data_IF_378788009732
#
_entry.id   IF_378788009732
#
_cell.length_a   1.000
_cell.length_b   1.000
_cell.length_c   1.000
_cell.angle_alpha   90.00
_cell.angle_beta   90.00
_cell.angle_gamma   90.00
#
_symmetry.space_group_name_H-M   'P 1'
#
loop_
_entity.id
_entity.type
_entity.pdbx_description
1 polymer ?
#
# COMPACT_ATOMS: atom_id res chain seq x y z
N UNK A 1 -58.64 -20.59 70.35
CA UNK A 1 -57.17 -19.79 70.28
C UNK A 1 -56.72 -19.77 68.97
N UNK A 2 -56.21 -18.19 68.92
CA UNK A 2 -55.65 -17.38 68.22
C UNK A 2 -54.01 -17.88 67.90
N UNK A 3 -53.71 -18.32 66.67
CA UNK A 3 -52.60 -18.63 66.79
C UNK A 3 -52.20 -17.24 65.94
N UNK A 4 -50.82 -16.33 66.77
CA UNK A 4 -50.13 -15.35 65.80
C UNK A 4 -49.12 -15.41 64.88
N UNK A 5 -49.06 -14.85 63.82
CA UNK A 5 -48.21 -14.90 62.59
C UNK A 5 -46.55 -14.06 63.24
N UNK A 6 -45.65 -14.75 63.30
CA UNK A 6 -44.62 -14.70 62.99
C UNK A 6 -44.30 -13.07 62.38
N UNK A 7 -43.37 -12.30 62.38
CA UNK A 7 -43.01 -11.33 61.76
C UNK A 7 -41.59 -11.52 61.49
N UNK A 8 -40.71 -11.17 60.37
CA UNK A 8 -39.30 -11.25 60.45
C UNK A 8 -38.81 -9.72 59.83
N UNK A 9 -38.31 -9.17 61.20
CA UNK A 9 -37.62 -7.99 60.90
C UNK A 9 -36.62 -7.94 60.36
N UNK A 10 -35.86 -7.73 58.83
CA UNK A 10 -35.12 -7.28 58.01
C UNK A 10 -34.37 -6.13 58.80
N UNK A 11 -33.39 -6.05 59.30
CA UNK A 11 -32.70 -4.72 59.82
C UNK A 11 -32.97 -3.46 58.78
N UNK A 12 -33.62 -2.75 59.28
CA UNK A 12 -33.31 -1.29 58.08
C UNK A 12 -32.22 -0.68 58.17
N UNK A 13 -31.70 -0.74 57.45
CA UNK A 13 -30.19 0.48 57.39
C UNK A 13 -30.97 1.92 57.49
N UNK A 14 -29.91 2.52 58.28
CA UNK A 14 -30.20 4.38 57.94
C UNK A 14 -30.39 4.42 56.96
N UNK A 15 -31.19 5.48 56.24
CA UNK A 15 -31.55 5.95 55.03
C UNK A 15 -29.98 6.97 54.85
N UNK A 16 -30.04 7.37 55.70
CA UNK A 16 -28.79 8.40 55.33
C UNK A 16 -27.55 8.12 54.90
N UNK A 17 -27.52 6.55 55.73
CA UNK A 17 -26.08 5.63 55.16
C UNK A 17 -26.19 5.22 54.03
N UNK A 18 -26.91 4.84 53.57
CA UNK A 18 -27.90 4.68 52.14
C UNK A 18 -27.28 5.54 51.19
N UNK A 19 -27.92 6.61 51.34
CA UNK A 19 -27.95 7.98 50.32
C UNK A 19 -26.31 8.01 50.07
N UNK A 20 -25.72 8.21 51.30
CA UNK A 20 -24.41 8.55 51.62
C UNK A 20 -23.28 7.84 50.24
N UNK A 21 -23.62 6.24 50.63
CA UNK A 21 -22.76 5.28 49.59
C UNK A 21 -23.52 5.39 47.89
N UNK A 22 -24.91 5.64 47.96
CA UNK A 22 -25.05 6.18 46.61
C UNK A 22 -25.26 6.83 45.99
N UNK A 23 -24.79 8.68 46.60
CA UNK A 23 -24.18 9.10 46.60
C UNK A 23 -22.74 9.40 45.74
N UNK A 24 -21.67 8.31 46.75
CA UNK A 24 -20.41 8.74 46.87
C UNK A 24 -20.21 7.42 45.45
N UNK A 25 -20.94 6.83 45.31
CA UNK A 25 -21.33 5.31 43.75
C UNK A 25 -21.60 6.46 42.39
N UNK A 26 -22.66 7.50 42.60
CA UNK A 26 -22.97 8.16 41.43
C UNK A 26 -21.54 8.87 41.66
N UNK A 27 -20.98 9.32 42.12
CA UNK A 27 -20.04 10.94 41.67
C UNK A 27 -18.65 9.49 41.22
N UNK A 28 -18.60 8.41 41.68
CA UNK A 28 -17.53 7.53 41.25
C UNK A 28 -17.39 7.15 39.81
N UNK A 29 -18.86 7.13 39.48
CA UNK A 29 -19.09 6.52 38.37
C UNK A 29 -19.53 7.91 37.27
N UNK A 30 -19.57 9.24 37.47
CA UNK A 30 -19.33 10.68 36.79
C UNK A 30 -17.85 10.82 36.80
N UNK A 31 -17.15 10.26 37.80
CA UNK A 31 -15.47 10.33 37.26
C UNK A 31 -15.24 9.40 36.65
N UNK A 32 -15.69 8.34 36.49
CA UNK A 32 -15.27 7.62 35.14
C UNK A 32 -15.87 8.15 33.97
N UNK A 33 -17.04 8.67 33.83
CA UNK A 33 -17.42 9.00 32.32
C UNK A 33 -16.72 10.11 32.12
N UNK A 34 -16.43 11.09 32.80
CA UNK A 34 -15.21 12.53 32.29
C UNK A 34 -14.64 12.01 32.49
N UNK A 35 -13.61 10.60 32.68
CA UNK A 35 -12.25 10.23 32.29
C UNK A 35 -12.46 10.00 30.85
N UNK A 36 -13.71 8.63 31.00
CA UNK A 36 -13.64 8.33 29.06
C UNK A 36 -14.13 9.23 28.69
N UNK A 37 -14.68 10.51 29.01
CA UNK A 37 -14.87 11.12 28.20
C UNK A 37 -13.52 12.51 27.66
N UNK A 38 -12.79 12.44 28.12
CA UNK A 38 -11.54 13.22 28.39
C UNK A 38 -10.61 12.17 27.39
N UNK A 39 -10.44 10.52 27.33
CA UNK A 39 -9.99 10.24 27.01
C UNK A 39 -10.09 9.97 25.53
N UNK A 40 -11.50 9.84 25.18
CA UNK A 40 -12.06 9.57 23.86
C UNK A 40 -12.01 11.36 23.10
N UNK A 41 -12.14 12.32 23.73
CA UNK A 41 -12.35 13.07 22.86
C UNK A 41 -11.36 14.16 23.02
N UNK A 42 -10.40 13.90 23.33
CA UNK A 42 -8.58 14.86 23.45
C UNK A 42 -7.70 13.89 22.75
N UNK A 43 -7.83 12.63 23.38
CA UNK A 43 -6.56 11.86 22.58
C UNK A 43 -6.83 10.64 21.66
N UNK A 44 -7.75 10.78 20.88
CA UNK A 44 -8.42 10.00 19.67
C UNK A 44 -7.25 10.44 18.49
N UNK A 45 -6.68 11.87 18.32
CA UNK A 45 -5.51 11.74 17.46
C UNK A 45 -4.57 11.03 17.21
N UNK A 46 -4.06 10.67 18.59
CA UNK A 46 -2.83 10.42 18.64
C UNK A 46 -2.83 8.97 18.69
N UNK A 47 -3.49 8.21 19.36
CA UNK A 47 -3.91 6.76 18.74
C UNK A 47 -4.41 6.55 17.05
N UNK A 48 -5.28 7.37 16.30
CA UNK A 48 -5.77 7.17 15.17
C UNK A 48 -4.66 7.83 14.50
N UNK A 49 -3.69 8.64 14.76
CA UNK A 49 -2.60 8.68 13.95
C UNK A 49 -1.60 8.02 13.74
N UNK A 50 -1.44 7.17 15.05
CA UNK A 50 -0.19 5.79 14.77
C UNK A 50 -0.95 4.28 14.19
N UNK A 51 -2.58 4.41 13.94
CA UNK A 51 -3.02 3.60 13.19
C UNK A 51 -3.03 3.71 11.90
N UNK A 52 -3.32 5.29 11.33
CA UNK A 52 -3.07 5.96 10.21
C UNK A 52 -1.44 5.84 9.27
N UNK A 53 -0.42 6.03 10.44
CA UNK A 53 0.62 5.59 9.91
C UNK A 53 1.20 3.91 9.36
N UNK A 54 -0.20 3.07 10.11
CA UNK A 54 0.24 1.67 9.85
C UNK A 54 -0.35 1.06 8.57
N UNK A 55 -0.94 1.77 7.88
CA UNK A 55 -2.27 1.33 6.78
C UNK A 55 -2.15 1.98 5.74
N UNK A 56 -1.69 3.56 5.73
CA UNK A 56 -1.54 4.47 4.65
C UNK A 56 -0.32 4.61 4.20
N UNK A 57 -0.03 4.83 2.50
CA UNK A 57 1.00 4.42 2.39
C UNK A 57 0.77 5.25 1.39
N UNK A 58 2.05 5.88 1.15
CA UNK A 58 2.00 7.22 -0.17
C UNK A 58 2.38 6.18 -1.17
N UNK A 59 2.24 5.82 -2.53
CA UNK A 59 2.68 5.44 -3.59
C UNK A 59 2.86 6.52 -4.49
N UNK A 60 4.01 6.35 -4.95
CA UNK A 60 4.66 7.66 -6.00
C UNK A 60 3.61 7.11 -7.63
N UNK A 61 3.14 7.84 -8.23
CA UNK A 61 2.39 7.76 -9.84
C UNK A 61 3.13 8.25 -10.68
N UNK A 62 4.48 7.19 -11.24
CA UNK A 62 5.05 7.53 -12.23
C UNK A 62 4.43 8.03 -13.39
N UNK A 63 4.90 9.50 -13.63
CA UNK A 63 4.18 10.51 -14.54
C UNK A 63 5.23 9.84 -16.12
N UNK A 64 4.47 10.05 -16.94
CA UNK A 64 3.73 9.53 -18.67
C UNK A 64 5.26 10.61 -19.13
N UNK A 65 6.01 9.95 -19.56
CA UNK A 65 7.13 11.02 -20.15
C UNK A 65 7.06 11.44 -21.31
N UNK A 66 7.63 13.04 -21.43
CA UNK A 66 6.66 13.66 -22.79
C UNK A 66 7.32 12.95 -23.85
N UNK A 67 6.54 13.19 -24.69
CA UNK A 67 6.84 12.83 -26.57
C UNK A 67 7.73 13.42 -27.45
N UNK A 68 8.77 13.17 -27.62
CA UNK A 68 9.58 13.85 -28.67
C UNK A 68 9.52 12.99 -29.94
N UNK A 69 8.81 14.65 -31.06
CA UNK A 69 8.55 14.66 -32.32
C UNK A 69 9.51 15.43 -32.99
N UNK A 70 9.54 15.20 -34.11
CA UNK A 70 10.02 15.97 -35.13
C UNK A 70 9.41 16.96 -36.02
N UNK A 71 9.81 17.84 -36.87
CA UNK A 71 9.37 18.92 -37.77
C UNK A 71 8.05 18.66 -38.24
N UNK A 72 8.06 17.46 -38.47
CA UNK A 72 6.87 17.21 -38.94
C UNK A 72 5.45 16.04 -38.28
N UNK A 73 5.75 16.20 -37.21
CA UNK A 73 4.93 16.03 -35.96
C UNK A 73 5.65 14.22 -36.15
N UNK A 74 5.85 13.44 -36.64
CA UNK A 74 6.41 12.26 -36.55
C UNK A 74 7.29 11.88 -35.02
N UNK A 75 6.69 10.37 -34.64
CA UNK A 75 6.98 10.55 -33.18
C UNK A 75 8.60 9.80 -33.17
N UNK A 76 9.55 10.32 -32.54
CA UNK A 76 10.70 9.86 -32.45
C UNK A 76 11.48 8.95 -31.09
N UNK A 77 10.74 9.52 -30.25
CA UNK A 77 10.23 8.69 -28.62
C UNK A 77 9.29 9.04 -28.14
N UNK A 78 8.66 7.72 -27.47
CA UNK A 78 7.20 7.62 -26.96
C UNK A 78 7.36 6.43 -25.60
N UNK A 79 6.45 7.66 -24.66
CA UNK A 79 6.52 6.29 -23.68
C UNK A 79 5.33 5.42 -23.23
N UNK A 80 6.00 4.33 -23.62
CA UNK A 80 4.71 2.91 -23.56
C UNK A 80 4.69 2.62 -21.96
N UNK A 81 2.78 2.53 -21.88
CA UNK A 81 2.74 1.90 -20.35
C UNK A 81 3.38 0.23 -20.45
N UNK A 82 3.80 -0.25 -19.72
CA UNK A 82 4.37 -1.56 -19.47
C UNK A 82 3.73 -2.10 -18.27
N UNK A 83 4.53 -3.19 -17.80
CA UNK A 83 4.22 -3.56 -16.28
C UNK A 83 5.37 -4.25 -15.20
N UNK A 84 5.61 -4.16 -14.32
CA UNK A 84 6.63 -4.66 -13.71
C UNK A 84 5.79 -5.55 -12.71
N UNK A 85 6.55 -6.95 -12.55
CA UNK A 85 6.24 -8.21 -11.64
C UNK A 85 7.36 -7.82 -10.72
N UNK A 86 6.23 -7.65 -9.36
CA UNK A 86 6.83 -7.55 -8.33
C UNK A 86 6.41 -8.50 -6.85
N UNK A 87 7.15 -8.56 -5.51
CA UNK A 87 6.43 -9.60 -4.92
C UNK A 87 6.83 -8.52 -3.41
N UNK A 88 5.78 -9.03 -2.47
CA UNK A 88 6.64 -8.95 -1.29
C UNK A 88 7.00 -10.32 -0.60
N UNK A 89 8.01 -10.52 -0.24
CA UNK A 89 8.96 -11.95 0.16
C UNK A 89 8.06 -12.39 1.42
N UNK A 90 7.44 -11.38 2.33
CA UNK A 90 6.24 -12.20 3.63
C UNK A 90 4.96 -12.32 3.56
N UNK A 91 4.74 -12.15 2.12
CA UNK A 91 3.27 -12.67 1.78
C UNK A 91 3.25 -13.73 0.84
N UNK A 92 4.42 -13.78 0.51
CA UNK A 92 4.43 -14.91 -0.72
C UNK A 92 4.36 -16.36 -0.19
N UNK A 93 3.11 -16.94 -0.47
CA UNK A 93 2.73 -18.04 -0.17
C UNK A 93 2.35 -19.06 -1.78
N UNK A 94 2.75 -20.00 -2.37
CA UNK A 94 3.26 -20.33 -2.98
C UNK A 94 3.78 -21.87 -3.21
N UNK A 95 3.21 -22.65 -3.78
CA UNK A 95 3.87 -23.90 -3.99
C UNK A 95 4.35 -24.25 -4.82
N UNK A 96 5.61 -25.56 -5.03
CA UNK A 96 7.28 -24.92 -5.86
C UNK A 96 7.25 -25.45 -7.42
N UNK A 97 5.64 -25.87 -7.56
CA UNK A 97 5.34 -25.93 -8.66
C UNK A 97 4.44 -24.87 -9.52
N UNK A 98 3.86 -24.06 -8.57
CA UNK A 98 3.85 -22.62 -9.15
C UNK A 98 4.56 -21.63 -9.16
N UNK A 99 6.00 -21.83 -8.30
CA UNK A 99 7.06 -21.12 -8.34
C UNK A 99 8.17 -21.22 -9.33
N UNK A 100 7.93 -22.51 -10.22
CA UNK A 100 8.43 -22.84 -11.37
C UNK A 100 8.07 -22.33 -12.58
N UNK A 101 6.68 -22.24 -12.58
CA UNK A 101 5.39 -21.80 -13.20
C UNK A 101 5.74 -20.14 -13.55
N UNK A 102 6.03 -19.47 -12.25
CA UNK A 102 6.66 -17.65 -12.21
C UNK A 102 7.59 -18.04 -13.27
N UNK A 103 8.55 -18.79 -12.73
CA UNK A 103 9.88 -18.31 -13.15
C UNK A 103 10.11 -18.63 -14.49
N UNK A 104 9.23 -19.59 -15.52
CA UNK A 104 9.07 -19.75 -16.60
C UNK A 104 8.52 -18.46 -17.61
N UNK A 105 7.67 -18.25 -16.69
CA UNK A 105 7.02 -16.77 -17.41
C UNK A 105 7.67 -15.52 -16.99
N UNK A 106 8.41 -15.42 -16.46
CA UNK A 106 9.44 -13.96 -16.13
C UNK A 106 10.71 -14.24 -16.36
N UNK A 107 10.70 -15.85 -17.65
CA UNK A 107 12.07 -16.26 -17.74
C UNK A 107 13.28 -15.67 -17.27
N UNK A 108 13.06 -15.92 -15.64
CA UNK A 108 14.51 -16.41 -14.76
C UNK A 108 14.11 -17.83 -14.04
N UNK A 109 15.61 -17.76 -14.17
CA UNK A 109 16.05 -19.18 -13.11
C UNK A 109 15.24 -19.43 -11.81
N UNK A 110 14.71 -20.81 -11.21
CA UNK A 110 14.15 -20.94 -9.95
C UNK A 110 15.11 -20.37 -8.72
N UNK A 111 16.58 -21.05 -9.03
CA UNK A 111 17.41 -20.14 -7.83
C UNK A 111 17.05 -19.01 -7.64
N UNK A 112 16.98 -17.90 -9.26
CA UNK A 112 17.42 -16.61 -9.29
C UNK A 112 15.71 -15.94 -8.07
N UNK A 113 15.08 -16.65 -9.09
CA UNK A 113 13.95 -16.10 -7.99
C UNK A 113 13.88 -16.50 -6.62
N UNK A 114 13.85 -17.81 -6.34
CA UNK A 114 14.21 -17.69 -4.34
C UNK A 114 15.59 -17.28 -3.92
N UNK A 115 16.20 -16.46 -4.54
CA UNK A 115 17.07 -15.28 -4.05
C UNK A 115 16.76 -14.55 -3.93
N UNK A 116 15.74 -14.01 -4.75
CA UNK A 116 15.18 -13.06 -4.97
C UNK A 116 14.37 -12.76 -3.72
N UNK A 117 13.30 -13.78 -3.33
CA UNK A 117 12.40 -14.20 -2.41
C UNK A 117 13.03 -14.34 -0.99
N UNK A 118 14.24 -14.84 -0.45
CA UNK A 118 15.04 -15.22 0.26
C UNK A 118 14.88 -14.34 1.57
N UNK A 119 15.01 -12.73 1.51
CA UNK A 119 14.72 -11.64 2.30
C UNK A 119 13.45 -11.23 2.60
N UNK A 120 13.09 -12.20 3.74
CA UNK A 120 11.38 -11.72 3.97
C UNK A 120 11.41 -10.51 5.01
N UNK A 121 12.93 -9.82 5.01
CA UNK A 121 12.61 -8.35 6.03
C UNK A 121 12.34 -7.40 4.84
N UNK A 122 12.61 -7.52 3.47
CA UNK A 122 11.61 -6.58 2.31
C UNK A 122 10.34 -6.96 2.41
N UNK A 123 9.85 -5.54 2.12
CA UNK A 123 8.25 -5.46 2.21
C UNK A 123 7.90 -5.74 0.28
N UNK A 124 8.92 -5.22 -0.32
CA UNK A 124 9.05 -4.93 -2.17
C UNK A 124 10.03 -5.83 -2.47
N UNK A 125 10.31 -6.74 -3.75
CA UNK A 125 11.55 -6.54 -4.02
C UNK A 125 10.38 -6.62 -5.84
N UNK A 126 11.33 -6.15 -6.90
CA UNK A 126 11.11 -6.99 -8.09
C UNK A 126 11.57 -8.03 -8.74
N UNK A 127 10.41 -8.78 -9.28
CA UNK A 127 11.19 -9.98 -10.19
C UNK A 127 11.62 -9.54 -11.46
N UNK A 128 11.33 -9.02 -11.76
CA UNK A 128 10.91 -9.03 -13.32
C UNK A 128 10.05 -7.36 -13.82
N UNK A 129 11.51 -6.34 -14.16
CA UNK A 129 10.53 -4.87 -14.98
C UNK A 129 10.53 -5.08 -16.10
N UNK A 130 9.24 -3.82 -16.60
CA UNK A 130 9.24 -3.68 -17.95
C UNK A 130 9.15 -4.81 -19.08
N UNK A 131 7.92 -5.70 -18.54
CA UNK A 131 7.17 -6.48 -19.48
C UNK A 131 5.72 -6.14 -19.98
N UNK A 132 5.72 -6.83 -21.12
CA UNK A 132 4.74 -6.47 -21.79
C UNK A 132 3.32 -6.76 -21.18
N UNK A 133 2.30 -6.18 -21.41
CA UNK A 133 0.87 -6.14 -20.27
C UNK A 133 0.44 -7.79 -20.82
N UNK A 134 0.76 -7.99 -21.95
CA UNK A 134 0.28 -9.66 -21.84
C UNK A 134 0.96 -10.49 -21.25
N UNK A 135 2.12 -10.84 -21.25
CA UNK A 135 3.28 -11.68 -20.52
C UNK A 135 2.30 -10.95 -18.81
N UNK A 136 2.68 -9.95 -18.18
CA UNK A 136 2.12 -9.53 -16.86
C UNK A 136 0.61 -10.16 -16.69
N UNK A 137 0.02 -10.14 -17.47
CA UNK A 137 -1.60 -10.61 -17.32
C UNK A 137 -1.84 -12.26 -17.27
N UNK A 138 -0.33 -13.20 -17.67
CA UNK A 138 -0.78 -14.40 -17.35
C UNK A 138 0.39 -14.38 -16.27
N UNK A 139 0.91 -13.68 -15.78
CA UNK A 139 1.34 -13.70 -14.30
C UNK A 139 0.49 -13.66 -13.33
N UNK A 140 -0.52 -12.40 -13.50
CA UNK A 140 -1.66 -12.02 -12.67
C UNK A 140 -2.51 -13.45 -12.20
N UNK A 141 -2.58 -14.21 -13.87
CA UNK A 141 -3.83 -15.32 -13.75
C UNK A 141 -2.70 -16.49 -12.52
N UNK A 142 -1.28 -16.24 -12.49
CA UNK A 142 -1.12 -17.90 -11.24
C UNK A 142 -1.97 -17.40 -10.28
N UNK A 143 -2.56 -16.45 -9.65
CA UNK A 143 -3.05 -15.80 -8.52
C UNK A 143 -2.29 -16.32 -7.30
N UNK A 144 -0.46 -15.58 -7.11
CA UNK A 144 0.06 -16.23 -6.27
C UNK A 144 0.24 -15.14 -5.00
N UNK A 145 -0.53 -15.59 -3.83
CA UNK A 145 -0.37 -14.48 -3.04
C UNK A 145 1.08 -13.68 -2.69
N UNK A 146 1.15 -12.19 -2.59
CA UNK A 146 2.23 -11.60 -2.45
C UNK A 146 2.65 -11.40 -3.74
N UNK A 147 2.45 -11.85 -4.62
CA UNK A 147 3.11 -11.56 -6.11
C UNK A 147 1.79 -10.20 -6.88
N UNK A 148 2.68 -9.12 -7.59
CA UNK A 148 1.74 -8.04 -7.61
C UNK A 148 2.26 -7.44 -8.74
N UNK A 149 1.20 -7.17 -9.85
CA UNK A 149 1.80 -5.64 -10.83
C UNK A 149 1.96 -4.58 -10.52
N UNK A 150 2.87 -3.55 -11.15
CA UNK A 150 3.67 -2.38 -10.47
C UNK A 150 3.01 -1.76 -12.48
N UNK A 151 2.63 -0.57 -12.60
CA UNK A 151 2.79 0.12 -13.70
C UNK A 151 4.07 0.93 -13.80
N UNK A 152 4.25 1.05 -14.95
CA UNK A 152 5.74 1.42 -15.13
C UNK A 152 5.41 2.65 -16.99
N UNK A 153 6.45 2.90 -17.17
CA UNK A 153 6.57 3.73 -18.17
C UNK A 153 7.87 2.91 -18.82
N UNK A 154 7.99 2.11 -20.28
CA UNK A 154 9.30 2.31 -21.12
C UNK A 154 9.26 2.93 -22.51
N UNK A 155 10.30 3.58 -22.27
CA UNK A 155 10.48 4.54 -23.19
C UNK A 155 11.06 3.66 -24.85
N UNK A 156 10.17 3.49 -26.02
CA UNK A 156 10.33 3.19 -27.18
C UNK A 156 10.97 4.33 -28.60
N UNK A 157 11.36 3.84 -29.22
CA UNK A 157 12.30 5.18 -30.06
C UNK A 157 11.97 4.27 -31.50
N UNK A 158 11.00 4.83 -32.26
CA UNK A 158 10.49 4.34 -33.62
C UNK A 158 11.94 4.10 -34.80
N UNK A 159 11.92 5.19 -34.19
CA UNK A 159 13.52 5.86 -35.68
C UNK A 159 14.52 4.50 -35.30
N UNK A 160 14.15 4.01 -33.99
CA UNK A 160 15.84 2.78 -33.74
C UNK A 160 16.76 3.79 -33.76
N UNK A 161 17.60 3.07 -34.19
CA UNK A 161 19.32 3.67 -34.49
C UNK A 161 19.70 4.68 -35.00
N UNK A 162 19.22 5.07 -36.32
CA UNK A 162 19.22 6.18 -37.13
C UNK A 162 19.43 7.62 -36.51
N UNK A 163 18.63 7.44 -35.49
CA UNK A 163 18.52 9.21 -34.53
C UNK A 163 18.84 8.40 -32.93
N UNK A 164 19.69 7.73 -32.40
CA UNK A 164 19.90 7.27 -31.29
C UNK A 164 20.97 7.79 -30.63
N UNK A 165 21.79 8.51 -31.38
CA UNK A 165 23.05 9.13 -30.61
C UNK A 165 22.34 11.02 -30.79
N UNK A 166 21.53 11.00 -31.38
CA UNK A 166 20.84 12.75 -31.30
C UNK A 166 20.08 12.56 -30.16
N UNK A 167 19.10 11.32 -29.96
CA UNK A 167 18.13 11.54 -29.07
C UNK A 167 18.29 10.78 -27.51
N UNK A 168 19.43 10.26 -27.80
CA UNK A 168 19.67 9.53 -26.45
C UNK A 168 18.91 7.94 -26.33
N UNK A 169 19.07 7.90 -25.13
CA UNK A 169 18.23 6.90 -24.28
C UNK A 169 18.14 7.16 -22.82
N UNK A 170 17.19 6.48 -22.41
CA UNK A 170 16.52 6.24 -20.81
C UNK A 170 17.27 5.46 -20.28
N UNK A 171 17.49 5.39 -19.02
CA UNK A 171 17.43 3.95 -18.24
C UNK A 171 16.17 3.24 -17.38
N UNK A 172 16.42 2.29 -16.84
CA UNK A 172 15.48 1.33 -16.26
C UNK A 172 14.38 2.10 -15.60
N UNK A 173 14.55 3.31 -14.85
CA UNK A 173 13.81 4.52 -13.95
C UNK A 173 13.36 5.29 -14.79
N UNK A 174 13.26 5.26 -16.00
CA UNK A 174 13.00 5.87 -17.19
C UNK A 174 13.67 7.59 -17.22
N UNK A 175 15.23 7.73 -16.38
CA UNK A 175 15.41 9.05 -16.18
C UNK A 175 16.27 9.20 -17.48
N UNK A 176 17.04 10.07 -18.32
CA UNK A 176 17.72 10.52 -19.62
C UNK A 176 18.80 9.93 -19.10
N UNK A 177 19.55 9.69 -19.98
CA UNK A 177 21.13 9.47 -19.50
C UNK A 177 21.85 9.73 -20.58
N UNK A 178 21.09 10.19 -22.12
CA UNK A 178 22.57 10.91 -23.55
C UNK A 178 21.33 11.57 -23.56
N UNK A 179 22.35 12.60 -24.53
CA UNK A 179 21.63 13.56 -25.61
C UNK A 179 20.54 14.19 -25.40
N UNK A 180 19.63 14.13 -26.34
CA UNK A 180 18.26 15.34 -25.86
C UNK A 180 17.43 14.84 -24.82
N UNK A 181 17.68 13.48 -24.40
CA UNK A 181 16.66 13.09 -23.47
C UNK A 181 17.86 13.40 -22.15
N UNK A 182 18.72 13.56 -21.95
CA UNK A 182 19.36 14.07 -20.47
C UNK A 182 19.39 15.30 -21.09
N UNK A 183 19.76 16.27 -22.04
CA UNK A 183 19.35 17.54 -21.89
C UNK A 183 17.80 18.64 -21.34
N UNK A 184 17.20 17.36 -21.87
CA UNK A 184 15.66 17.79 -21.95
C UNK A 184 14.63 17.26 -20.39
N UNK A 185 15.78 16.60 -19.55
CA UNK A 185 15.03 15.77 -18.61
C UNK A 185 14.01 16.21 -17.72
N UNK A 186 14.37 17.65 -17.19
CA UNK A 186 13.12 18.37 -16.23
C UNK A 186 12.01 18.52 -17.15
N UNK A 187 12.25 18.88 -18.31
CA UNK A 187 11.03 19.01 -19.32
C UNK A 187 9.80 17.55 -19.80
N UNK A 188 10.68 16.57 -19.69
CA UNK A 188 10.40 15.82 -20.22
C UNK A 188 9.75 14.59 -19.10
N UNK A 189 10.76 14.23 -18.39
CA UNK A 189 10.51 13.81 -17.11
C UNK A 189 8.93 13.66 -16.16
N UNK A 190 8.31 15.43 -16.58
CA UNK A 190 7.34 15.94 -16.26
C UNK A 190 7.27 15.59 -14.45
N UNK A 191 6.35 15.95 -13.84
CA UNK A 191 6.26 15.61 -12.31
C UNK A 191 5.47 14.23 -11.47
N UNK A 192 5.95 13.17 -11.05
CA UNK A 192 5.41 12.05 -10.41
C UNK A 192 4.39 12.64 -9.60
N UNK A 193 3.24 12.18 -9.38
CA UNK A 193 1.85 12.11 -8.77
C UNK A 193 2.29 11.49 -7.23
N UNK A 194 1.24 11.68 -6.22
CA UNK A 194 1.56 10.63 -5.27
C UNK A 194 -0.40 9.97 -4.90
N UNK A 195 -0.19 9.07 -4.26
CA UNK A 195 -1.65 8.30 -4.05
C UNK A 195 -1.44 7.74 -2.67
N UNK A 196 -2.24 8.28 -2.24
CA UNK A 196 -2.26 7.88 -0.55
C UNK A 196 -3.62 6.93 -0.77
N UNK A 197 -2.94 5.43 -0.16
CA UNK A 197 -3.59 4.39 -0.39
C UNK A 197 -4.12 3.53 1.09
N UNK A 198 -5.05 3.05 1.44
CA UNK A 198 -4.78 2.07 2.39
C UNK A 198 -4.77 0.61 1.69
N UNK A 199 -3.85 -0.06 2.34
CA UNK A 199 -3.66 -1.92 2.00
C UNK A 199 -4.07 -2.51 3.03
N UNK A 200 -4.96 -4.00 2.76
CA UNK A 200 -5.08 -4.68 3.55
C UNK A 200 -3.79 -5.36 4.00
N UNK A 201 -3.89 -5.99 5.36
CA UNK A 201 -3.12 -7.33 5.40
C UNK A 201 -2.31 -7.96 4.14
N UNK A 202 -3.20 -8.23 3.20
CA UNK A 202 -2.69 -8.94 2.23
C UNK A 202 -1.83 -7.97 0.97
N UNK A 203 -1.45 -6.86 1.22
CA UNK A 203 -0.81 -6.27 0.68
C UNK A 203 -1.90 -5.33 -0.54
N UNK A 204 -3.50 -5.75 -0.57
CA UNK A 204 -4.48 -5.23 -1.97
C UNK A 204 -4.18 -3.75 -1.51
N UNK A 205 -5.01 -2.89 -2.56
CA UNK A 205 -4.97 -1.42 -1.88
C UNK A 205 -6.64 -1.70 -2.06
N UNK A 206 -6.80 -1.32 -0.94
CA UNK A 206 -8.61 -0.85 -0.25
C UNK A 206 -9.54 0.16 -0.61
N UNK A 207 -8.51 0.93 -0.04
CA UNK A 207 -9.37 2.21 -0.58
C UNK A 207 -8.33 3.42 -0.90
N UNK A 208 -8.57 4.54 -1.69
CA UNK A 208 -8.38 5.66 -1.87
C UNK A 208 -8.33 7.03 -1.45
N UNK A 209 -6.80 7.45 -0.73
CA UNK A 209 -7.61 8.33 0.44
C UNK A 209 -7.54 9.87 -0.44
N UNK A 210 -6.72 9.87 -1.23
CA UNK A 210 -6.35 11.53 -1.40
C UNK A 210 -5.82 11.05 -3.35
N UNK A 211 -5.96 11.82 -4.03
CA UNK A 211 -5.48 12.04 -5.23
C UNK A 211 -4.87 13.15 -5.92
#
# INVERSE_FOLDING_TARGET
>A
MKRAAARDHAPSLPAWRANLVLLLLAAWFIGLAGRALWLQALNNDFLQRKGESRYSRVIEIGASRGMIVDRNNEPLAISTPVESVAASPADVEAEPAELRRLAQLLGISGEELRSRLADTQREFVYLKRQLPPEQAERVVQLGIPGVFLQREHRRYYPAGEVMSHIIGFTGVDDKGQEALELAFEETLGGKPGSRRVIKDRLGRIVEDVES
#
